data_IF_840090597371
#
_entry.id   IF_840090597371
#
_cell.length_a   1.000
_cell.length_b   1.000
_cell.length_c   1.000
_cell.angle_alpha   90.00
_cell.angle_beta   90.00
_cell.angle_gamma   90.00
#
_symmetry.space_group_name_H-M   'P 1'
#
loop_
_entity.id
_entity.type
_entity.pdbx_description
1 polymer ?
#
# COMPACT_ATOMS: atom_id res chain seq x y z
N UNK A 1 -17.12 42.78 -33.77
CA UNK A 1 -16.69 41.70 -33.30
C UNK A 1 -15.58 42.13 -32.77
N UNK A 2 -15.11 42.27 -31.49
CA UNK A 2 -14.06 42.46 -30.58
C UNK A 2 -14.21 41.88 -29.51
N UNK A 3 -15.59 41.28 -29.52
CA UNK A 3 -15.43 40.91 -27.65
C UNK A 3 -15.78 39.22 -27.04
N UNK A 4 -15.58 38.58 -28.67
CA UNK A 4 -15.55 37.29 -28.57
C UNK A 4 -13.88 36.77 -28.74
N UNK A 5 -13.18 37.42 -28.40
CA UNK A 5 -11.94 36.71 -27.87
C UNK A 5 -11.22 36.31 -26.69
N UNK A 6 -12.25 37.01 -25.74
CA UNK A 6 -11.83 37.09 -24.71
C UNK A 6 -12.35 35.83 -23.83
N UNK A 7 -13.33 35.31 -24.03
CA UNK A 7 -14.34 34.59 -23.70
C UNK A 7 -14.39 33.03 -23.47
N UNK A 8 -13.31 32.79 -24.77
CA UNK A 8 -12.28 31.49 -24.87
C UNK A 8 -10.96 31.25 -24.48
N UNK A 9 -10.83 32.27 -23.74
CA UNK A 9 -9.17 32.30 -22.84
C UNK A 9 -9.46 31.74 -21.44
N UNK A 10 -10.67 32.16 -20.68
CA UNK A 10 -11.34 31.52 -19.75
C UNK A 10 -11.50 29.97 -18.99
N UNK A 11 -12.12 29.46 -20.38
CA UNK A 11 -12.39 28.29 -20.50
C UNK A 11 -11.66 26.88 -20.48
N UNK A 12 -10.03 27.69 -20.99
CA UNK A 12 -9.05 26.30 -21.30
C UNK A 12 -8.44 26.56 -19.62
N UNK A 13 -8.09 27.93 -18.72
CA UNK A 13 -7.43 27.40 -17.75
C UNK A 13 -7.97 26.52 -16.25
N UNK A 14 -9.64 25.93 -16.67
CA UNK A 14 -10.07 25.66 -15.46
C UNK A 14 -10.24 23.92 -15.96
N UNK A 15 -9.69 23.28 -17.04
CA UNK A 15 -9.33 21.96 -17.35
C UNK A 15 -7.95 21.76 -16.51
N UNK A 16 -7.26 22.08 -15.68
CA UNK A 16 -6.35 21.81 -15.44
C UNK A 16 -6.06 21.31 -13.76
N UNK A 17 -7.29 21.58 -13.36
CA UNK A 17 -7.43 21.01 -11.75
C UNK A 17 -8.01 20.20 -11.56
N UNK A 18 -8.34 19.16 -12.62
CA UNK A 18 -8.71 17.79 -11.96
C UNK A 18 -8.29 16.84 -12.43
N UNK A 19 -6.47 17.33 -12.32
CA UNK A 19 -5.60 16.00 -12.76
C UNK A 19 -5.08 15.52 -11.19
N UNK A 20 -5.63 16.22 -10.61
CA UNK A 20 -4.86 16.06 -8.82
C UNK A 20 -6.33 14.27 -8.06
N UNK A 21 -4.97 13.44 -8.58
CA UNK A 21 -5.42 11.80 -8.56
C UNK A 21 -5.76 11.79 -6.80
N UNK A 22 -7.06 11.06 -7.02
CA UNK A 22 -7.56 10.83 -5.73
C UNK A 22 -6.31 10.35 -4.88
N UNK A 23 -6.79 10.70 -3.65
CA UNK A 23 -6.26 10.35 -2.24
C UNK A 23 -5.94 9.23 -2.10
N UNK A 24 -5.00 8.31 -2.04
CA UNK A 24 -4.97 6.97 -1.89
C UNK A 24 -5.43 6.67 -0.61
N UNK A 25 -6.31 5.16 -0.14
CA UNK A 25 -6.82 4.83 0.62
C UNK A 25 -5.93 4.67 2.24
N UNK A 26 -5.58 5.27 2.94
CA UNK A 26 -4.91 5.49 4.57
C UNK A 26 -5.93 4.50 5.72
N UNK A 27 -5.32 2.95 6.12
CA UNK A 27 -6.43 2.30 6.62
C UNK A 27 -5.15 1.99 7.74
N UNK A 28 -5.75 2.48 8.88
CA UNK A 28 -5.16 1.84 10.41
C UNK A 28 -5.63 0.70 10.97
N UNK A 29 -5.07 -0.51 11.08
CA UNK A 29 -6.31 -1.51 12.14
C UNK A 29 -4.88 -1.54 13.57
N UNK A 30 -6.01 -1.64 14.44
CA UNK A 30 -5.48 -2.20 15.57
C UNK A 30 -6.36 -2.74 16.40
N UNK A 31 -5.69 -4.05 16.91
CA UNK A 31 -6.51 -4.96 17.58
C UNK A 31 -5.09 -5.19 19.10
N UNK A 32 -5.82 -4.87 20.57
CA UNK A 32 -5.01 -5.46 21.33
C UNK A 32 -5.73 -6.16 21.62
N UNK A 33 -5.29 -7.79 22.23
CA UNK A 33 -6.09 -8.64 22.74
C UNK A 33 -5.56 -8.99 24.10
N UNK A 34 -4.49 -8.03 25.10
CA UNK A 34 -3.79 -8.32 26.06
C UNK A 34 -3.21 -9.29 26.46
N UNK A 35 -2.59 -9.44 25.25
CA UNK A 35 -1.24 -10.86 25.19
C UNK A 35 -0.23 -10.35 23.71
N UNK A 36 -0.27 -9.30 23.39
CA UNK A 36 -0.01 -8.93 22.03
C UNK A 36 -0.30 -7.66 20.75
N UNK A 37 -0.48 -6.60 20.76
CA UNK A 37 -1.28 -6.18 19.54
C UNK A 37 -0.92 -6.51 18.43
N UNK A 38 -1.54 -6.26 17.88
CA UNK A 38 -1.46 -6.19 16.54
C UNK A 38 -1.62 -4.71 15.24
N UNK A 39 -0.86 -4.53 14.80
CA UNK A 39 -1.17 -3.37 13.67
C UNK A 39 -1.03 -3.35 12.65
N UNK A 40 -1.85 -3.31 11.82
CA UNK A 40 -1.76 -3.06 10.43
C UNK A 40 -2.05 -2.03 9.73
N UNK A 41 -1.16 -1.15 8.90
CA UNK A 41 -1.33 0.07 8.04
C UNK A 41 -1.11 -0.51 6.14
N UNK A 42 -2.17 -0.18 5.72
CA UNK A 42 -2.61 0.26 4.47
C UNK A 42 -2.62 1.92 3.80
N UNK A 43 -1.29 2.14 3.02
CA UNK A 43 -1.46 3.26 2.15
C UNK A 43 -1.89 2.71 0.43
N UNK A 44 -2.74 3.07 -0.02
CA UNK A 44 -3.20 2.92 -1.37
C UNK A 44 -4.17 0.99 -1.21
N UNK A 45 -4.44 0.77 -2.30
CA UNK A 45 -4.36 -1.01 -2.31
C UNK A 45 -3.18 -1.76 -2.49
N UNK A 46 -3.63 -2.77 -1.42
CA UNK A 46 -2.22 -3.93 -2.30
C UNK A 46 -2.73 -4.86 -2.54
N UNK A 47 -2.43 -5.64 -3.32
CA UNK A 47 -2.78 -6.95 -3.89
C UNK A 47 -2.42 -8.36 -3.85
N UNK A 48 -2.66 -9.20 -3.08
CA UNK A 48 -1.95 -10.52 -2.83
C UNK A 48 -2.13 -11.59 -3.63
N UNK A 49 -1.60 -12.51 -3.55
CA UNK A 49 -1.47 -13.74 -4.72
C UNK A 49 -2.78 -14.46 -4.14
N UNK A 50 -3.66 -15.35 -4.99
CA UNK A 50 -4.73 -16.38 -4.18
C UNK A 50 -3.92 -17.22 -3.63
N UNK A 51 -3.32 -17.85 -3.06
CA UNK A 51 -2.71 -18.98 -1.84
C UNK A 51 -2.26 -17.79 -0.92
N UNK A 52 -2.22 -16.55 -0.93
CA UNK A 52 -1.66 -15.40 -0.47
C UNK A 52 -0.19 -15.73 0.36
N UNK A 53 1.18 -15.96 -0.57
CA UNK A 53 2.23 -16.26 -0.06
C UNK A 53 2.97 -15.13 -0.72
N UNK A 54 2.29 -14.06 -1.32
CA UNK A 54 3.11 -12.98 -2.38
C UNK A 54 1.98 -11.77 -1.98
N UNK A 55 2.67 -10.21 -2.08
CA UNK A 55 2.09 -8.98 -2.64
C UNK A 55 2.46 -9.24 -4.34
N UNK A 56 1.44 -9.42 -4.99
CA UNK A 56 1.32 -8.95 -6.70
C UNK A 56 1.60 -7.81 -7.14
N UNK A 57 1.28 -7.17 -6.27
CA UNK A 57 0.99 -5.49 -6.63
C UNK A 57 0.60 -4.05 -5.38
N UNK A 58 1.49 -3.34 -5.10
CA UNK A 58 0.81 -2.35 -4.66
C UNK A 58 0.67 -1.25 -5.58
N UNK A 59 -0.06 -0.26 -5.05
CA UNK A 59 -0.44 1.06 -5.69
C UNK A 59 1.06 2.26 -6.07
N UNK A 60 0.80 2.85 -6.91
CA UNK A 60 1.95 3.70 -6.63
C UNK A 60 1.49 4.82 -5.62
N UNK A 61 2.68 4.92 -5.02
CA UNK A 61 3.38 5.58 -3.68
C UNK A 61 2.75 5.15 -2.66
N UNK A 62 2.24 3.89 -2.89
CA UNK A 62 1.36 2.78 -1.61
C UNK A 62 2.26 1.73 -1.02
N UNK A 63 1.80 1.74 0.36
CA UNK A 63 2.51 0.45 1.25
C UNK A 63 1.95 -0.14 2.12
N UNK A 64 2.10 -1.50 2.57
CA UNK A 64 1.88 -2.21 3.68
C UNK A 64 2.45 -2.47 4.60
N UNK A 65 2.52 -2.23 6.13
CA UNK A 65 2.94 -2.05 7.22
C UNK A 65 2.13 -3.18 7.97
N UNK A 66 3.18 -4.18 8.64
CA UNK A 66 2.58 -4.91 9.73
C UNK A 66 3.56 -4.78 10.84
N UNK A 67 3.32 -4.98 11.79
CA UNK A 67 3.58 -5.08 13.60
C UNK A 67 3.07 -6.35 14.35
N UNK A 68 3.13 -7.31 14.97
CA UNK A 68 3.08 -7.67 16.03
C UNK A 68 4.29 -8.88 16.70
N UNK A 69 4.75 -8.40 17.95
CA UNK A 69 5.14 -9.84 19.01
C UNK A 69 6.44 -9.24 18.64
N UNK A 70 6.85 -8.20 17.82
CA UNK A 70 8.03 -7.83 18.21
C UNK A 70 8.04 -7.58 16.61
N UNK A 71 7.40 -8.37 15.77
CA UNK A 71 8.15 -8.56 14.51
C UNK A 71 7.77 -7.37 13.71
N UNK A 72 8.17 -7.19 12.42
CA UNK A 72 7.54 -6.08 11.75
C UNK A 72 7.62 -6.55 10.34
N UNK A 73 6.78 -5.92 9.45
CA UNK A 73 6.44 -6.15 7.79
C UNK A 73 6.70 -4.72 7.38
N UNK A 74 7.71 -4.21 6.00
CA UNK A 74 6.75 -3.37 5.38
C UNK A 74 7.13 -3.40 3.93
N UNK A 75 5.84 -3.75 3.33
CA UNK A 75 5.83 -4.04 1.77
C UNK A 75 5.83 -2.53 1.01
N UNK A 76 6.70 -2.40 -0.29
CA UNK A 76 6.70 -0.94 -0.87
C UNK A 76 7.33 -1.15 -2.43
N UNK A 77 6.06 -0.46 -3.40
CA UNK A 77 6.60 -0.21 -4.23
C UNK A 77 7.87 0.38 -4.59
N UNK A 78 9.43 -0.21 -5.40
CA UNK A 78 10.30 0.61 -5.36
C UNK A 78 10.30 1.59 -6.91
N UNK A 79 11.30 2.32 -7.10
CA UNK A 79 11.05 2.94 -8.29
C UNK A 79 10.89 2.89 -9.89
N UNK A 80 11.15 1.32 -10.00
CA UNK A 80 11.11 0.31 -10.94
C UNK A 80 10.05 -0.36 -11.26
N UNK A 81 8.98 -0.40 -9.83
CA UNK A 81 8.09 -0.98 -9.65
C UNK A 81 7.77 -2.35 -9.02
N UNK A 82 8.90 -2.64 -8.39
CA UNK A 82 8.86 -3.97 -7.80
C UNK A 82 8.57 -4.10 -6.47
N UNK A 83 7.78 -4.93 -6.07
CA UNK A 83 7.81 -5.29 -4.34
C UNK A 83 8.73 -5.55 -3.84
N UNK A 84 9.20 -4.56 -2.74
CA UNK A 84 10.03 -4.42 -1.90
C UNK A 84 9.87 -4.46 -0.69
N UNK A 85 11.01 -5.50 0.62
CA UNK A 85 10.01 -6.05 2.11
C UNK A 85 11.36 -5.36 2.77
N UNK A 86 10.88 -4.70 3.98
CA UNK A 86 11.83 -4.79 4.85
C UNK A 86 11.07 -4.80 6.12
N UNK A 87 11.66 -6.42 6.62
CA UNK A 87 11.79 -7.20 7.64
C UNK A 87 12.51 -7.30 9.02
N UNK A 88 11.73 -6.96 9.75
CA UNK A 88 12.71 -6.27 11.36
C UNK A 88 13.33 -5.13 11.42
N UNK A 89 13.17 -4.67 10.29
CA UNK A 89 14.11 -3.33 10.32
C UNK A 89 15.34 -3.22 9.23
N UNK A 90 15.18 -4.57 9.04
CA UNK A 90 16.46 -4.84 7.99
C UNK A 90 16.61 -4.04 7.10
N UNK A 91 17.47 -4.43 5.90
CA UNK A 91 17.56 -3.71 4.56
C UNK A 91 16.40 -4.11 3.69
N UNK A 92 15.70 -3.43 2.97
CA UNK A 92 14.75 -3.60 1.90
C UNK A 92 15.47 -4.61 0.95
N UNK A 93 15.04 -5.97 0.61
CA UNK A 93 15.06 -6.81 0.03
C UNK A 93 14.06 -7.33 -1.05
N UNK A 94 14.66 -7.50 -2.39
CA UNK A 94 13.81 -8.07 -3.59
C UNK A 94 13.69 -9.76 -3.52
N UNK A 95 15.06 -9.87 -2.88
CA UNK A 95 15.09 -11.59 -2.93
C UNK A 95 14.87 -12.09 -1.61
N UNK A 96 14.18 -12.86 -1.23
CA UNK A 96 13.52 -13.44 0.02
C UNK A 96 14.36 -14.34 0.04
N UNK A 97 14.85 -14.69 1.60
CA UNK A 97 15.05 -16.42 1.84
C UNK A 97 14.08 -17.15 2.03
N UNK A 98 14.15 -19.50 1.78
CA UNK A 98 13.43 -19.61 2.43
C UNK A 98 12.82 -19.39 3.72
N UNK A 99 13.02 -18.72 4.95
CA UNK A 99 12.59 -18.48 6.11
C UNK A 99 12.24 -17.05 5.98
N UNK A 100 12.09 -16.14 5.20
CA UNK A 100 11.28 -14.96 5.15
C UNK A 100 10.50 -15.28 4.39
N UNK A 101 10.29 -15.87 3.39
CA UNK A 101 9.23 -16.48 2.93
C UNK A 101 7.98 -17.44 3.64
N UNK A 102 8.67 -18.03 4.63
CA UNK A 102 7.71 -18.75 5.84
C UNK A 102 6.84 -17.45 6.53
N UNK A 103 7.82 -16.76 7.08
CA UNK A 103 7.39 -15.64 8.02
C UNK A 103 5.96 -14.79 7.07
N UNK A 104 6.81 -14.24 5.61
CA UNK A 104 5.98 -13.42 5.34
C UNK A 104 4.45 -14.46 4.65
N UNK A 105 4.24 -15.50 4.80
CA UNK A 105 3.23 -16.21 4.58
C UNK A 105 1.90 -16.05 5.13
N UNK A 106 3.07 -15.81 6.92
CA UNK A 106 2.11 -16.24 8.06
C UNK A 106 1.66 -14.67 8.05
N UNK A 107 2.33 -13.92 7.80
CA UNK A 107 2.03 -12.45 7.60
C UNK A 107 1.00 -12.03 6.65
N UNK A 108 1.05 -12.42 5.79
CA UNK A 108 0.12 -12.47 4.36
C UNK A 108 -1.21 -12.39 5.25
N UNK A 109 -1.44 -14.05 5.45
CA UNK A 109 -2.58 -14.77 5.80
C UNK A 109 -3.11 -13.78 7.02
N UNK A 110 -2.32 -13.41 8.22
CA UNK A 110 -2.79 -12.26 9.33
C UNK A 110 -3.57 -11.13 8.55
N UNK A 111 -2.77 -10.23 8.05
CA UNK A 111 -3.25 -9.44 6.93
C UNK A 111 -4.43 -9.71 6.32
N UNK A 112 -5.07 -10.55 5.22
CA UNK A 112 -5.68 -11.18 4.54
C UNK A 112 -6.92 -10.90 5.29
N UNK A 113 -6.57 -11.81 6.49
CA UNK A 113 -7.71 -12.37 8.12
C UNK A 113 -8.10 -11.10 8.33
N UNK A 114 -7.66 -10.52 8.84
CA UNK A 114 -7.88 -8.58 9.77
C UNK A 114 -7.88 -7.45 8.55
N UNK A 115 -7.33 -7.26 7.27
CA UNK A 115 -7.30 -5.93 6.74
C UNK A 115 -9.07 -5.92 6.36
N UNK A 116 -10.19 -6.72 6.19
CA UNK A 116 -11.23 -6.54 5.68
C UNK A 116 -11.08 -6.50 4.07
N UNK A 117 -10.13 -7.90 3.68
CA UNK A 117 -10.19 -7.38 1.85
C UNK A 117 -11.28 -8.01 1.49
N UNK A 118 -12.80 -7.25 1.79
CA UNK A 118 -14.05 -8.23 0.91
C UNK A 118 -15.00 -6.62 0.72
N UNK A 119 -14.26 -5.69 -0.15
CA UNK A 119 -15.24 -5.13 -0.75
C UNK A 119 -14.75 -4.40 -2.15
#
# INVERSE_FOLDING_TARGET
MKNLKITVALLSFVAMITACGRPGRHVVISEDDGNGGVKIEYVGRTYFSDDSTEITRITPNGFAKYEKDGQSLIASRDGHGDITYQINGNEKQRHLSNTDKVFLTKVFKDMIKRGHYND
#
